data_IF_951811486504
#
_entry.id   IF_951811486504
#
_cell.length_a   1.000
_cell.length_b   1.000
_cell.length_c   1.000
_cell.angle_alpha   90.00
_cell.angle_beta   90.00
_cell.angle_gamma   90.00
#
_symmetry.space_group_name_H-M   'P 1'
#
loop_
_entity.id
_entity.type
_entity.pdbx_description
1 polymer ?
#
# COMPACT_ATOMS: atom_id res chain seq x y z
N UNK A 1 1.06 -2.05 -11.22
CA UNK A 1 0.46 -1.47 -9.94
C UNK A 1 1.32 -1.89 -9.03
N UNK A 2 1.27 -0.49 -8.46
CA UNK A 2 1.27 -0.28 -7.24
C UNK A 2 1.03 -0.96 -5.55
N UNK A 3 1.51 -1.17 -4.84
CA UNK A 3 1.15 -1.27 -3.49
C UNK A 3 0.69 -0.30 -2.62
N UNK A 4 -0.18 -0.54 -1.81
CA UNK A 4 -0.79 0.42 -0.67
C UNK A 4 -0.75 -0.23 0.41
N UNK A 5 -0.64 0.03 1.94
CA UNK A 5 -1.78 -0.62 2.94
C UNK A 5 -1.49 0.29 4.07
N UNK A 6 -2.69 -0.07 4.64
CA UNK A 6 -2.98 0.71 6.33
C UNK A 6 -2.72 -0.14 7.16
N UNK A 7 -2.35 0.43 7.98
CA UNK A 7 -1.46 -0.43 9.08
C UNK A 7 -2.83 -0.26 10.35
N UNK A 8 -2.39 -0.97 11.55
CA UNK A 8 -4.00 -1.08 12.55
C UNK A 8 -4.19 0.49 13.30
N UNK A 9 -3.42 1.28 13.22
CA UNK A 9 -3.26 2.87 13.93
C UNK A 9 -3.73 3.80 12.96
N UNK A 10 -4.21 3.59 11.35
CA UNK A 10 -4.42 4.15 10.30
C UNK A 10 -3.49 4.66 9.68
N UNK A 11 -1.99 4.65 10.01
CA UNK A 11 -1.02 5.28 9.17
C UNK A 11 -1.16 4.49 7.45
N UNK A 12 -1.28 5.57 6.41
CA UNK A 12 -0.76 4.82 5.27
C UNK A 12 0.81 4.95 5.03
N UNK A 13 0.87 3.34 4.42
CA UNK A 13 2.29 3.14 4.16
C UNK A 13 2.43 2.81 2.97
N UNK A 14 3.43 3.30 2.05
CA UNK A 14 3.19 2.97 0.57
C UNK A 14 5.22 2.66 0.28
N UNK A 15 5.56 1.30 -0.25
CA UNK A 15 6.62 0.74 -0.78
C UNK A 15 7.59 1.98 -1.27
N UNK A 16 8.61 2.09 -0.99
CA UNK A 16 9.68 3.19 -1.36
C UNK A 16 11.09 1.50 -1.84
N UNK A 17 11.13 1.95 -2.97
CA UNK A 17 12.53 1.09 -3.97
C UNK A 17 12.74 2.18 -4.99
N UNK A 18 13.80 1.91 -5.70
CA UNK A 18 14.22 2.59 -6.89
C UNK A 18 13.34 1.34 -8.13
N UNK A 19 13.55 0.63 -7.94
CA UNK A 19 13.13 -0.73 -8.78
C UNK A 19 11.20 -0.08 -8.82
N UNK A 20 10.22 0.78 -7.98
CA UNK A 20 9.28 0.86 -7.78
C UNK A 20 8.78 1.94 -9.09
N UNK A 21 8.19 1.61 -9.68
CA UNK A 21 7.39 2.83 -11.18
C UNK A 21 7.18 3.94 -10.19
N UNK A 22 7.09 4.95 -10.76
CA UNK A 22 6.94 6.42 -10.60
C UNK A 22 5.46 6.61 -10.69
N UNK A 23 4.38 5.71 -9.70
CA UNK A 23 2.81 5.37 -10.20
C UNK A 23 2.45 7.35 -9.59
N UNK A 24 1.40 7.85 -10.66
CA UNK A 24 0.45 8.91 -10.60
C UNK A 24 -0.27 8.54 -9.64
N UNK A 25 -1.12 7.76 -9.53
CA UNK A 25 -2.56 6.97 -8.98
C UNK A 25 -1.77 7.04 -7.13
N UNK A 26 -1.06 6.48 -7.03
CA UNK A 26 -0.41 5.95 -6.06
C UNK A 26 0.23 7.45 -5.15
N UNK A 27 0.79 8.09 -6.10
CA UNK A 27 0.98 9.80 -5.52
C UNK A 27 -0.16 10.49 -5.55
N UNK A 28 -1.46 10.39 -6.17
CA UNK A 28 -2.38 11.05 -5.93
C UNK A 28 -3.56 11.06 -4.60
N UNK A 29 -3.10 9.34 -4.54
CA UNK A 29 -4.01 8.45 -3.08
C UNK A 29 -2.40 9.09 -1.88
N UNK A 30 -1.07 9.09 -1.53
CA UNK A 30 -0.54 9.51 -0.79
C UNK A 30 -1.58 10.89 -0.55
N UNK A 31 -1.48 12.10 -1.33
CA UNK A 31 -1.63 13.18 -1.18
C UNK A 31 -2.75 13.63 -0.45
N UNK A 32 -4.21 13.02 -1.11
CA UNK A 32 -5.27 12.55 -0.39
C UNK A 32 -5.14 12.52 1.07
N UNK A 33 -4.62 11.12 1.09
CA UNK A 33 -4.28 10.71 2.26
C UNK A 33 -3.93 11.75 3.92
N UNK A 34 -2.53 12.34 3.36
CA UNK A 34 -1.96 13.31 3.78
C UNK A 34 -2.84 14.78 4.30
N UNK A 35 -3.01 15.33 2.98
CA UNK A 35 -3.83 16.68 2.97
C UNK A 35 -5.37 17.18 3.45
N UNK A 36 -5.92 15.69 2.71
CA UNK A 36 -7.48 15.75 2.86
C UNK A 36 -7.76 14.82 3.71
N UNK A 37 -7.50 13.97 4.34
CA UNK A 37 -7.76 13.02 5.47
C UNK A 37 -7.23 13.22 6.44
N UNK A 38 -5.74 13.64 6.55
CA UNK A 38 -5.18 13.77 7.94
C UNK A 38 -4.71 12.97 8.31
N UNK A 39 -4.35 11.87 7.83
CA UNK A 39 -3.77 11.01 7.50
C UNK A 39 -2.00 10.91 7.82
N UNK A 40 -1.62 9.77 8.88
CA UNK A 40 0.17 9.77 8.15
C UNK A 40 0.73 9.18 7.18
N UNK A 41 1.35 9.51 6.32
CA UNK A 41 1.76 8.75 5.58
C UNK A 41 3.27 8.33 5.45
N UNK A 42 3.60 7.10 5.37
CA UNK A 42 4.86 6.43 5.22
C UNK A 42 5.56 5.95 4.01
N UNK A 43 6.56 6.52 3.59
CA UNK A 43 7.17 6.05 2.79
C UNK A 43 8.47 5.42 3.04
N UNK A 44 8.79 3.29 3.11
CA UNK A 44 9.42 3.09 3.79
C UNK A 44 9.40 1.82 2.65
N UNK A 45 10.71 0.42 2.90
CA UNK A 45 10.48 -0.77 2.96
C UNK A 45 9.45 -1.49 3.81
N UNK A 46 8.96 -2.52 3.16
CA UNK A 46 7.99 -3.74 3.75
C UNK A 46 8.21 -4.82 3.54
N UNK A 47 8.56 -5.55 4.70
CA UNK A 47 9.00 -6.96 4.23
C UNK A 47 8.00 -7.72 4.44
N UNK A 48 7.92 -8.92 3.65
CA UNK A 48 6.86 -9.93 3.97
C UNK A 48 6.47 -10.68 5.13
N UNK A 49 7.60 -10.33 6.14
CA UNK A 49 7.13 -10.93 7.49
C UNK A 49 6.13 -9.78 8.35
N UNK A 50 6.00 -9.10 7.54
CA UNK A 50 5.29 -7.47 8.34
C UNK A 50 3.73 -7.45 7.58
N UNK A 51 3.76 -8.74 6.56
CA UNK A 51 2.23 -8.28 5.52
C UNK A 51 1.11 -8.55 6.66
N UNK A 52 0.68 -9.77 7.71
CA UNK A 52 0.09 -10.05 8.34
C UNK A 52 -0.11 -8.91 9.62
N UNK A 53 0.42 -7.92 9.81
CA UNK A 53 0.54 -6.89 10.93
C UNK A 53 -0.34 -5.64 10.14
N UNK A 54 -0.11 -5.57 8.70
CA UNK A 54 -1.50 -4.63 8.33
C UNK A 54 -3.22 -4.95 8.53
N UNK A 55 -4.02 -3.95 8.58
CA UNK A 55 -5.36 -4.01 8.56
C UNK A 55 -5.91 -3.99 7.11
N UNK A 56 -5.12 -3.40 5.99
CA UNK A 56 -5.60 -3.38 4.73
C UNK A 56 -4.46 -3.61 3.83
N UNK A 57 -4.82 -4.16 3.06
CA UNK A 57 -3.88 -4.23 1.76
C UNK A 57 -4.27 -3.96 0.24
N UNK A 58 -3.91 -2.65 -0.64
CA UNK A 58 -4.22 -2.60 -1.97
C UNK A 58 -3.17 -2.78 -2.61
N UNK A 59 -4.00 -2.41 -4.03
CA UNK A 59 -2.81 -2.30 -5.17
C UNK A 59 -4.06 -1.22 -5.85
N UNK A 60 -2.93 -0.42 -6.22
CA UNK A 60 -3.46 1.09 -6.82
C UNK A 60 -2.46 1.27 -8.58
N UNK A 61 -3.53 1.82 -9.44
CA UNK A 61 -3.09 2.19 -10.26
C UNK A 61 -4.15 2.56 -11.58
N UNK A 62 -3.64 3.04 -12.76
CA UNK A 62 -4.87 3.78 -13.86
C UNK A 62 -6.31 2.91 -13.77
N UNK A 63 -6.08 1.58 -13.92
CA UNK A 63 -6.74 1.12 -15.01
C UNK A 63 -8.57 0.68 -13.28
N UNK A 64 -8.01 0.39 -12.39
CA UNK A 64 -8.50 0.08 -11.69
C UNK A 64 -8.92 1.11 -9.95
N UNK A 65 -7.96 2.05 -10.08
CA UNK A 65 -7.90 3.23 -8.91
C UNK A 65 -7.19 2.59 -7.91
N UNK A 66 -7.99 1.65 -7.06
CA UNK A 66 -7.35 0.93 -6.22
C UNK A 66 -8.08 -0.39 -5.88
N UNK A 67 -7.47 -1.25 -5.72
CA UNK A 67 -8.26 -2.55 -5.65
C UNK A 67 -7.65 -3.36 -4.77
N UNK A 68 -8.45 -4.04 -4.07
CA UNK A 68 -8.40 -4.80 -2.50
C UNK A 68 -7.81 -5.85 -2.49
N UNK A 69 -7.04 -6.68 -2.01
CA UNK A 69 -6.06 -7.79 -1.74
C UNK A 69 -6.83 -8.62 -0.71
N UNK A 70 -7.65 -9.61 -1.64
CA UNK A 70 -8.18 -10.89 -0.36
C UNK A 70 -7.11 -12.10 -0.30
N UNK A 71 -6.26 -12.18 -0.78
CA UNK A 71 -5.37 -13.16 -0.51
C UNK A 71 -3.68 -13.02 -1.23
N UNK A 72 -2.84 -13.31 -0.20
CA UNK A 72 -1.20 -13.72 -0.58
C UNK A 72 -0.79 -14.75 -0.52
N UNK A 73 -0.01 -15.42 -1.79
CA UNK A 73 -0.10 -17.19 -1.71
C UNK A 73 1.32 -16.80 -1.71
N UNK A 74 1.62 -17.26 -0.62
CA UNK A 74 3.59 -17.13 -0.66
C UNK A 74 4.07 -18.70 -0.67
N UNK A 75 4.35 -19.36 -1.98
CA UNK A 75 4.71 -20.84 -2.16
C UNK A 75 3.96 -21.76 -1.40
N UNK A 76 2.58 -21.77 -1.19
CA UNK A 76 1.39 -22.16 -0.47
C UNK A 76 1.37 -22.14 0.90
N UNK A 77 2.06 -20.87 1.33
CA UNK A 77 1.38 -20.18 2.41
C UNK A 77 0.86 -19.20 1.91
N UNK A 78 -0.64 -19.20 2.51
CA UNK A 78 -1.66 -18.23 2.31
C UNK A 78 -1.75 -16.75 3.48
N UNK A 79 -1.86 -15.80 3.12
CA UNK A 79 -1.64 -14.36 3.85
C UNK A 79 -2.55 -13.71 3.94
#
# INVERSE_FOLDING_TARGET
>A
ANFIFITKDGTLVTPQSDSILPSVTRRSLTYVAEHILGMKVEHREVLLSELEDFAECGLCGTAAVISPVGKINDHGKEI
#
